data_IF_113858637646
#
_entry.id   IF_113858637646
#
_cell.length_a   1.000
_cell.length_b   1.000
_cell.length_c   1.000
_cell.angle_alpha   90.00
_cell.angle_beta   90.00
_cell.angle_gamma   90.00
#
_symmetry.space_group_name_H-M   'P 1'
#
loop_
_entity.id
_entity.type
_entity.pdbx_description
1 polymer ?
#
# COMPACT_ATOMS: atom_id res chain seq x y z
N UNK A 1 -19.49 -32.98 -19.22
CA UNK A 1 -18.33 -31.58 -19.02
C UNK A 1 -18.76 -30.31 -18.25
N UNK A 2 -18.27 -30.58 -17.23
CA UNK A 2 -18.25 -29.55 -15.83
C UNK A 2 -17.53 -28.64 -15.92
N UNK A 3 -18.15 -27.12 -15.73
CA UNK A 3 -16.88 -25.98 -15.51
C UNK A 3 -17.26 -25.87 -14.11
N UNK A 4 -16.18 -26.11 -13.75
CA UNK A 4 -16.42 -25.27 -11.81
C UNK A 4 -15.06 -24.62 -11.33
N UNK A 5 -15.15 -23.85 -10.06
CA UNK A 5 -14.22 -22.92 -9.91
C UNK A 5 -14.00 -22.14 -8.30
N UNK A 6 -12.92 -22.48 -7.78
CA UNK A 6 -13.11 -22.03 -6.29
C UNK A 6 -13.61 -21.07 -5.95
N UNK A 7 -14.59 -20.43 -5.26
CA UNK A 7 -15.20 -19.42 -4.52
C UNK A 7 -14.53 -18.12 -4.66
N UNK A 8 -14.62 -16.97 -5.57
CA UNK A 8 -13.97 -15.61 -4.95
C UNK A 8 -12.36 -15.91 -5.70
N UNK A 9 -12.02 -16.81 -6.89
CA UNK A 9 -10.70 -16.99 -7.66
C UNK A 9 -11.30 -17.11 -9.26
N UNK A 10 -10.22 -16.56 -9.39
CA UNK A 10 -10.34 -16.49 -11.24
C UNK A 10 -10.15 -17.73 -12.19
N UNK A 11 -9.99 -18.85 -11.27
CA UNK A 11 -9.67 -20.24 -11.92
C UNK A 11 -10.56 -20.99 -12.62
N UNK A 12 -10.84 -20.87 -14.16
CA UNK A 12 -12.06 -21.71 -14.37
C UNK A 12 -10.87 -23.33 -14.53
N UNK A 13 -12.04 -24.38 -14.08
CA UNK A 13 -11.55 -25.80 -14.10
C UNK A 13 -12.63 -26.19 -15.21
N UNK A 14 -12.29 -27.25 -15.83
CA UNK A 14 -12.97 -28.35 -16.57
C UNK A 14 -12.62 -29.59 -16.27
N UNK A 15 -13.78 -30.17 -16.35
CA UNK A 15 -14.24 -31.79 -16.00
C UNK A 15 -14.63 -32.48 -17.27
N UNK A 16 -14.67 -33.65 -17.60
CA UNK A 16 -14.93 -34.14 -18.39
C UNK A 16 -15.46 -35.33 -18.14
N UNK A 17 -15.09 -35.82 -17.44
CA UNK A 17 -15.04 -37.46 -16.00
C UNK A 17 -16.82 -36.82 -16.01
N UNK A 18 -17.39 -38.34 -16.07
CA UNK A 18 -19.07 -38.72 -15.94
C UNK A 18 -18.69 -39.28 -14.46
N UNK A 19 -17.85 -39.28 -13.42
CA UNK A 19 -17.79 -39.90 -12.07
C UNK A 19 -17.54 -38.38 -11.36
N UNK A 20 -17.56 -37.23 -12.37
CA UNK A 20 -16.95 -36.12 -11.20
C UNK A 20 -17.60 -35.33 -10.15
N UNK A 21 -16.94 -35.89 -9.21
CA UNK A 21 -17.03 -35.10 -8.05
C UNK A 21 -16.68 -33.73 -7.72
N UNK A 22 -17.53 -32.82 -7.60
CA UNK A 22 -17.02 -31.37 -7.22
C UNK A 22 -16.10 -31.28 -6.09
N UNK A 23 -14.99 -30.41 -5.68
CA UNK A 23 -13.86 -30.33 -4.65
C UNK A 23 -14.07 -29.71 -3.85
N UNK A 24 -13.91 -29.67 -2.18
CA UNK A 24 -14.53 -28.66 -1.53
C UNK A 24 -14.19 -27.13 -1.67
N UNK A 25 -15.01 -26.46 -0.90
CA UNK A 25 -14.51 -25.14 -1.46
C UNK A 25 -14.93 -24.50 -3.35
N UNK A 26 -15.47 -25.39 -3.90
CA UNK A 26 -15.72 -25.43 -5.52
C UNK A 26 -17.10 -24.62 -5.88
N UNK A 27 -17.38 -24.42 -6.52
CA UNK A 27 -18.89 -24.36 -7.12
C UNK A 27 -18.80 -24.71 -8.53
N UNK A 28 -19.72 -24.88 -8.91
CA UNK A 28 -20.39 -25.37 -10.45
C UNK A 28 -20.92 -24.00 -11.13
N UNK A 29 -20.29 -23.78 -12.16
CA UNK A 29 -20.34 -22.25 -12.98
C UNK A 29 -21.23 -23.02 -13.97
N UNK A 30 -21.58 -21.92 -14.18
CA UNK A 30 -23.04 -21.77 -15.30
C UNK A 30 -22.54 -21.27 -17.01
N UNK A 31 -21.39 -21.33 -16.97
CA UNK A 31 -20.66 -21.08 -18.62
C UNK A 31 -19.49 -21.14 -18.20
N UNK A 32 -18.75 -20.84 -19.18
CA UNK A 32 -17.42 -20.44 -19.30
C UNK A 32 -17.39 -19.25 -19.08
N UNK A 33 -15.95 -19.13 -18.09
CA UNK A 33 -15.63 -17.67 -17.70
C UNK A 33 -15.16 -16.88 -19.20
N UNK A 34 -15.87 -15.73 -19.19
CA UNK A 34 -15.93 -14.70 -19.93
C UNK A 34 -14.58 -14.07 -20.23
N UNK A 35 -13.56 -13.92 -19.71
CA UNK A 35 -12.17 -13.28 -19.58
C UNK A 35 -11.25 -12.98 -18.12
N UNK A 36 -10.32 -12.71 -18.09
CA UNK A 36 -9.16 -12.63 -16.94
C UNK A 36 -9.75 -11.96 -15.76
N UNK A 37 -10.80 -10.85 -16.39
CA UNK A 37 -11.11 -10.14 -15.00
C UNK A 37 -12.87 -10.53 -14.53
N UNK A 38 -13.06 -11.66 -14.94
CA UNK A 38 -14.37 -12.23 -13.58
C UNK A 38 -13.38 -13.38 -12.78
N UNK A 39 -13.89 -13.31 -11.58
CA UNK A 39 -14.09 -14.55 -10.71
C UNK A 39 -15.26 -14.71 -10.75
N UNK A 40 -15.16 -15.81 -10.00
CA UNK A 40 -16.54 -17.06 -9.19
C UNK A 40 -17.11 -16.61 -8.10
N UNK A 41 -18.52 -16.17 -8.20
CA UNK A 41 -19.41 -15.78 -7.46
C UNK A 41 -20.10 -17.15 -6.70
N UNK A 42 -20.73 -16.89 -6.03
CA UNK A 42 -21.63 -17.75 -4.65
C UNK A 42 -22.71 -18.77 -5.28
N UNK A 43 -23.45 -18.09 -6.64
CA UNK A 43 -24.10 -18.70 -7.22
C UNK A 43 -23.91 -19.68 -8.70
N UNK A 44 -22.75 -19.51 -8.88
CA UNK A 44 -22.08 -20.26 -10.50
C UNK A 44 -21.81 -19.12 -11.20
N UNK A 45 -22.09 -18.12 -10.92
CA UNK A 45 -22.11 -16.84 -12.32
C UNK A 45 -20.43 -16.50 -11.69
N UNK A 46 -19.94 -16.02 -13.25
CA UNK A 46 -18.80 -15.14 -12.99
C UNK A 46 -19.14 -13.60 -12.86
N UNK A 47 -18.93 -13.39 -11.77
CA UNK A 47 -18.83 -11.72 -11.11
C UNK A 47 -17.58 -10.74 -12.37
N UNK A 48 -17.77 -9.30 -12.30
CA UNK A 48 -16.85 -8.86 -13.66
C UNK A 48 -16.04 -7.93 -11.87
N UNK A 49 -14.89 -7.79 -12.22
CA UNK A 49 -13.47 -7.41 -11.56
C UNK A 49 -12.66 -8.19 -10.66
N UNK A 50 -12.26 -7.35 -10.25
CA UNK A 50 -10.73 -7.86 -9.21
C UNK A 50 -11.76 -9.51 -8.18
N UNK A 51 -10.90 -10.19 -8.44
CA UNK A 51 -10.68 -11.09 -7.22
C UNK A 51 -10.71 -10.64 -5.67
N UNK A 52 -11.72 -10.85 -5.16
CA UNK A 52 -10.89 -10.77 -3.76
C UNK A 52 -9.72 -11.04 -3.18
N UNK A 53 -8.99 -11.62 -3.21
CA UNK A 53 -7.90 -12.11 -3.31
C UNK A 53 -6.78 -11.06 -3.98
N UNK A 54 -7.22 -10.48 -4.78
CA UNK A 54 -6.33 -9.79 -6.14
C UNK A 54 -6.70 -8.47 -5.36
N UNK A 55 -7.55 -8.03 -4.90
CA UNK A 55 -8.04 -6.93 -3.72
C UNK A 55 -7.07 -6.69 -2.83
N UNK A 56 -7.08 -7.68 -2.01
CA UNK A 56 -6.35 -7.88 -1.02
C UNK A 56 -4.85 -7.63 -0.92
N UNK A 57 -4.63 -8.03 -2.21
CA UNK A 57 -2.80 -8.22 -3.04
C UNK A 57 -2.63 -6.72 -2.81
N UNK A 58 -4.10 -6.04 -3.95
CA UNK A 58 -3.33 -4.53 -4.39
C UNK A 58 -3.40 -3.53 -3.18
N UNK A 59 -4.19 -3.94 -1.93
CA UNK A 59 -3.95 -2.83 -1.04
C UNK A 59 -2.90 -3.28 0.31
N UNK A 60 -2.25 -4.69 -0.05
CA UNK A 60 -0.99 -4.69 0.88
C UNK A 60 0.11 -3.88 -0.02
N UNK A 61 0.12 -3.95 -1.68
CA UNK A 61 0.93 -3.32 -2.63
C UNK A 61 1.20 -1.99 -2.27
N UNK A 62 -0.33 -1.80 -1.87
CA UNK A 62 -0.47 0.18 -2.25
C UNK A 62 0.54 0.36 -0.66
N UNK A 63 0.17 -0.03 0.66
CA UNK A 63 0.44 0.39 1.69
C UNK A 63 2.12 -0.15 1.63
N UNK A 64 2.62 -0.81 1.16
CA UNK A 64 4.10 -1.06 1.13
C UNK A 64 4.46 0.03 0.05
N UNK A 65 3.89 0.27 -0.52
CA UNK A 65 4.85 1.81 -1.56
C UNK A 65 4.36 2.45 -1.27
N UNK A 66 3.27 2.83 -0.19
CA UNK A 66 3.05 4.37 0.77
C UNK A 66 3.77 4.40 1.85
N UNK A 67 4.48 3.59 2.46
CA UNK A 67 5.12 2.53 3.72
C UNK A 67 6.38 3.34 3.09
N UNK A 68 7.04 2.91 1.80
CA UNK A 68 8.53 3.11 1.20
C UNK A 68 8.65 4.51 0.97
N UNK A 69 7.46 5.29 0.12
CA UNK A 69 7.86 6.83 -0.38
C UNK A 69 7.57 7.26 1.14
N UNK A 70 7.13 7.15 2.15
CA UNK A 70 6.93 7.68 3.37
C UNK A 70 8.61 7.73 3.95
N UNK A 71 9.57 6.78 4.23
CA UNK A 71 10.42 6.21 4.67
C UNK A 71 11.63 7.14 3.93
N UNK A 72 11.67 7.13 2.36
CA UNK A 72 12.12 8.03 1.46
C UNK A 72 11.91 9.34 1.94
N UNK A 73 10.86 10.14 2.08
CA UNK A 73 10.43 11.26 2.44
C UNK A 73 11.15 11.95 3.84
N UNK A 74 10.99 11.03 4.92
CA UNK A 74 11.38 11.14 6.22
C UNK A 74 12.77 11.17 5.98
N UNK A 75 13.65 10.36 5.63
CA UNK A 75 15.27 10.56 5.24
C UNK A 75 15.90 11.66 4.29
N UNK A 76 14.94 11.79 3.16
CA UNK A 76 14.89 13.23 2.79
C UNK A 76 15.22 14.33 3.44
N UNK A 77 13.99 14.36 4.38
CA UNK A 77 13.98 15.71 5.49
C UNK A 77 14.76 15.42 6.62
N UNK A 78 15.16 14.22 6.97
CA UNK A 78 16.45 14.17 8.10
C UNK A 78 18.01 15.13 7.17
N UNK A 79 17.90 14.34 5.89
CA UNK A 79 19.40 14.91 5.88
C UNK A 79 19.08 16.36 5.35
N UNK A 80 18.14 16.90 4.77
CA UNK A 80 17.74 18.34 4.75
C UNK A 80 17.93 18.90 6.26
N UNK A 81 17.35 18.49 7.25
CA UNK A 81 17.36 18.81 8.65
C UNK A 81 19.21 19.18 9.13
N UNK A 82 19.82 17.75 9.15
CA UNK A 82 21.02 18.01 9.30
C UNK A 82 21.91 18.77 8.46
N UNK A 83 22.13 19.42 7.48
CA UNK A 83 21.99 20.56 6.60
C UNK A 83 22.17 21.64 7.03
N UNK A 84 20.39 21.97 7.39
CA UNK A 84 20.54 23.46 7.91
C UNK A 84 21.43 23.74 9.61
N UNK A 85 21.29 22.39 10.60
CA UNK A 85 21.68 22.80 11.49
C UNK A 85 23.43 22.58 10.73
N UNK A 86 23.99 22.26 10.35
CA UNK A 86 25.50 22.06 9.83
C UNK A 86 25.67 23.66 9.42
N UNK A 87 24.76 24.35 9.16
CA UNK A 87 24.93 25.89 8.56
C UNK A 87 24.94 26.86 9.83
N UNK A 88 23.99 26.33 10.65
CA UNK A 88 23.94 27.13 12.07
C UNK A 88 24.97 26.78 12.69
N UNK A 89 25.89 26.03 12.23
CA UNK A 89 27.10 26.00 13.38
C UNK A 89 28.60 26.47 12.55
N UNK A 90 28.29 26.47 10.93
CA UNK A 90 29.44 26.92 10.07
C UNK A 90 29.75 28.48 10.46
N UNK A 91 31.44 28.41 10.07
CA UNK A 91 32.03 29.14 10.11
C UNK A 91 31.74 31.17 9.47
N UNK A 92 32.78 31.93 9.80
CA UNK A 92 32.12 33.29 9.38
C UNK A 92 31.76 33.54 7.64
N UNK A 93 31.77 32.36 7.22
CA UNK A 93 30.98 32.63 5.53
C UNK A 93 29.41 32.70 5.80
N UNK A 94 29.07 32.31 6.85
CA UNK A 94 27.60 32.63 6.97
C UNK A 94 26.80 33.89 7.49
N UNK A 95 26.04 34.36 6.15
CA UNK A 95 25.86 35.44 6.75
C UNK A 95 24.95 35.75 8.42
N UNK A 96 25.44 36.99 9.16
CA UNK A 96 24.93 37.39 10.44
C UNK A 96 23.39 36.96 10.44
N UNK A 97 22.45 37.33 9.62
CA UNK A 97 21.27 37.45 9.56
C UNK A 97 20.93 36.10 9.26
N UNK A 98 21.17 35.24 8.32
CA UNK A 98 20.80 33.63 8.16
C UNK A 98 21.33 33.12 9.36
N UNK A 99 22.30 32.43 10.15
CA UNK A 99 22.37 32.64 11.18
C UNK A 99 21.68 32.83 12.45
N UNK A 100 21.28 33.87 12.64
CA UNK A 100 20.01 34.43 13.78
C UNK A 100 18.78 33.73 12.71
N UNK A 101 18.15 33.65 12.17
CA UNK A 101 16.93 32.88 11.33
C UNK A 101 16.99 31.83 12.17
N UNK A 102 18.17 30.99 11.49
CA UNK A 102 18.06 29.48 11.58
C UNK A 102 18.40 29.47 13.16
N UNK A 103 18.73 29.88 13.69
CA UNK A 103 18.77 30.03 15.71
C UNK A 103 17.11 29.94 15.84
N UNK A 104 16.44 31.02 15.76
CA UNK A 104 14.98 31.13 15.90
C UNK A 104 14.23 29.99 15.60
N UNK A 105 14.45 30.13 14.11
CA UNK A 105 13.64 28.59 13.56
C UNK A 105 13.87 27.08 14.65
N UNK A 106 15.62 26.95 14.91
CA UNK A 106 15.25 25.82 15.64
C UNK A 106 14.65 25.80 17.22
N UNK A 107 14.64 27.15 17.67
CA UNK A 107 13.83 26.64 19.11
C UNK A 107 12.09 27.24 18.99
N UNK A 108 12.10 27.12 17.89
CA UNK A 108 10.33 27.64 17.31
C UNK A 108 10.52 25.93 17.02
N UNK A 109 11.05 24.66 16.20
CA UNK A 109 11.28 23.58 16.29
C UNK A 109 10.91 22.76 17.61
N UNK A 110 11.92 23.26 18.04
CA UNK A 110 11.99 22.89 19.73
C UNK A 110 10.69 22.75 20.55
N UNK A 111 10.06 23.81 20.61
CA UNK A 111 8.76 24.17 21.37
C UNK A 111 7.40 23.65 21.05
N UNK A 112 7.47 23.46 19.38
CA UNK A 112 6.55 22.44 19.07
C UNK A 112 6.33 20.83 19.44
N UNK A 113 7.66 20.59 19.19
CA UNK A 113 7.93 19.14 19.59
C UNK A 113 7.13 19.36 20.84
N UNK A 114 7.86 20.06 22.14
CA UNK A 114 7.26 20.00 23.58
C UNK A 114 5.85 20.31 23.48
N UNK A 115 4.93 20.35 22.98
CA UNK A 115 3.93 20.94 22.60
C UNK A 115 3.26 19.80 22.15
N UNK A 116 3.21 19.31 21.03
CA UNK A 116 2.71 17.72 20.58
C UNK A 116 3.19 17.13 21.70
N UNK A 117 4.34 16.80 22.49
CA UNK A 117 4.23 15.48 23.07
C UNK A 117 3.74 15.86 24.77
N UNK A 118 2.98 17.51 24.77
CA UNK A 118 2.09 17.21 26.14
C UNK A 118 0.58 17.52 25.95
N UNK A 119 0.18 17.17 24.31
CA UNK A 119 -0.84 16.95 23.99
C UNK A 119 -1.33 15.56 23.66
N UNK A 120 -0.23 14.48 23.67
CA UNK A 120 -0.53 13.05 24.08
C UNK A 120 -0.95 12.76 25.63
#
# INVERSE_FOLDING_TARGET
MKIYSELGTNVEYISYSDAFQLPDNCIVMNGHRPDPTYYAGENGEWLAGPSPQVLQQMVIEARENQTTILSQASDMIGALLDKVEGLEDGGDDVPDKLRADLKAWKQYRVKVKTLMFRMR
#
